data_IF_563813975226
#
_entry.id   IF_563813975226
#
_cell.length_a   1.000
_cell.length_b   1.000
_cell.length_c   1.000
_cell.angle_alpha   90.00
_cell.angle_beta   90.00
_cell.angle_gamma   90.00
#
_symmetry.space_group_name_H-M   'P 1'
#
loop_
_entity.id
_entity.type
_entity.pdbx_description
1 polymer ?
#
# COMPACT_ATOMS: atom_id res chain seq x y z
N UNK A 1 12.01 -9.64 -6.93
CA UNK A 1 10.31 -10.05 -7.28
C UNK A 1 9.04 -9.26 -6.95
N UNK A 2 8.57 -9.95 -7.36
CA UNK A 2 6.85 -8.69 -7.58
C UNK A 2 5.95 -10.00 -7.47
N UNK A 3 4.96 -9.35 -6.51
CA UNK A 3 3.54 -10.51 -6.28
C UNK A 3 2.35 -9.58 -5.98
N UNK A 4 1.40 -10.13 -5.06
CA UNK A 4 0.42 -9.67 -4.57
C UNK A 4 -0.59 -8.78 -5.11
N UNK A 5 -0.51 -7.47 -5.32
CA UNK A 5 -1.50 -7.02 -6.46
C UNK A 5 -1.11 -6.77 -7.65
N UNK A 6 0.32 -7.19 -7.97
CA UNK A 6 0.40 -7.43 -9.72
C UNK A 6 -0.56 -7.56 -10.56
N UNK A 7 -1.20 -8.79 -10.22
CA UNK A 7 -2.34 -8.94 -11.26
C UNK A 7 -4.10 -8.83 -10.74
N UNK A 8 -4.04 -7.64 -9.37
CA UNK A 8 -5.19 -6.76 -9.25
C UNK A 8 -6.38 -8.53 -8.40
N UNK A 9 -5.73 -9.06 -8.05
CA UNK A 9 -6.24 -10.32 -7.68
C UNK A 9 -6.48 -11.19 -7.93
N UNK A 10 -5.74 -11.64 -9.25
CA UNK A 10 -5.52 -12.85 -10.12
C UNK A 10 -4.06 -13.37 -9.66
N UNK A 11 -3.41 -14.61 -9.05
CA UNK A 11 -2.30 -15.16 -8.61
C UNK A 11 -1.45 -15.01 -9.84
N UNK A 12 -0.21 -14.05 -9.50
CA UNK A 12 0.65 -14.21 -10.05
C UNK A 12 1.65 -13.70 -9.45
N UNK A 13 2.98 -13.83 -9.79
CA UNK A 13 4.22 -13.41 -9.31
C UNK A 13 5.51 -13.32 -10.71
N UNK A 14 6.52 -12.49 -10.01
CA UNK A 14 7.22 -12.43 -11.16
C UNK A 14 8.87 -11.79 -10.27
N UNK A 15 9.60 -12.01 -11.18
CA UNK A 15 11.30 -11.99 -10.98
C UNK A 15 11.62 -11.52 -11.71
N UNK A 16 12.48 -10.41 -11.74
CA UNK A 16 13.20 -9.42 -12.56
C UNK A 16 14.70 -10.13 -12.18
N UNK A 17 15.62 -10.29 -12.80
CA UNK A 17 16.76 -10.41 -13.08
C UNK A 17 17.56 -9.98 -13.77
N UNK A 18 18.99 -9.34 -13.49
CA UNK A 18 20.05 -8.53 -14.40
C UNK A 18 20.52 -9.53 -15.73
N UNK A 19 21.19 -8.80 -16.91
CA UNK A 19 21.74 -10.14 -17.70
C UNK A 19 23.08 -10.97 -17.12
N UNK A 20 23.57 -10.12 -16.01
CA UNK A 20 24.49 -10.99 -15.29
C UNK A 20 24.04 -12.65 -14.94
N UNK A 21 22.71 -12.42 -14.30
CA UNK A 21 21.91 -13.86 -13.65
C UNK A 21 21.38 -14.32 -15.02
N UNK A 22 20.62 -13.77 -16.03
CA UNK A 22 19.63 -14.21 -16.77
C UNK A 22 20.77 -14.76 -17.99
N UNK A 23 21.62 -14.29 -18.56
CA UNK A 23 22.97 -15.19 -19.18
C UNK A 23 23.53 -16.33 -18.30
N UNK A 24 23.31 -17.10 -17.34
CA UNK A 24 23.43 -18.19 -16.87
C UNK A 24 21.85 -19.14 -17.33
N UNK A 25 20.93 -18.77 -17.40
CA UNK A 25 19.62 -19.38 -17.31
C UNK A 25 20.08 -20.27 -18.78
N UNK A 26 19.38 -21.46 -18.65
CA UNK A 26 19.65 -22.49 -19.89
C UNK A 26 17.84 -22.89 -20.18
N UNK A 27 17.63 -23.15 -20.97
CA UNK A 27 16.41 -23.83 -20.83
C UNK A 27 15.96 -25.09 -20.62
N UNK A 28 15.06 -25.26 -19.78
CA UNK A 28 14.37 -25.94 -18.68
C UNK A 28 14.87 -25.54 -17.38
N UNK A 29 15.65 -24.76 -17.23
CA UNK A 29 15.89 -24.35 -15.89
C UNK A 29 15.44 -24.11 -14.78
N UNK A 30 14.00 -23.28 -15.41
CA UNK A 30 12.65 -22.71 -14.84
C UNK A 30 11.67 -23.06 -15.36
N UNK A 31 10.58 -23.66 -14.90
CA UNK A 31 9.49 -23.90 -15.43
C UNK A 31 8.43 -24.35 -14.56
N UNK A 32 7.40 -23.93 -14.33
CA UNK A 32 5.88 -23.93 -13.93
C UNK A 32 5.03 -24.61 -14.75
N UNK A 33 4.11 -24.92 -14.05
CA UNK A 33 3.17 -25.66 -15.05
C UNK A 33 1.96 -24.75 -15.62
N UNK A 34 1.60 -23.44 -14.46
CA UNK A 34 1.02 -22.58 -14.57
C UNK A 34 1.63 -21.15 -14.75
N UNK A 35 2.64 -21.05 -14.65
CA UNK A 35 3.76 -19.80 -15.07
C UNK A 35 3.61 -19.49 -16.64
N UNK A 36 3.11 -18.04 -16.39
CA UNK A 36 3.04 -17.60 -17.51
C UNK A 36 1.57 -17.35 -18.29
N UNK A 37 0.66 -18.00 -17.58
CA UNK A 37 -0.61 -18.09 -18.06
C UNK A 37 -1.86 -17.20 -18.45
N UNK A 38 -2.21 -17.16 -19.87
CA UNK A 38 -3.36 -16.28 -20.11
C UNK A 38 -3.64 -15.46 -19.44
N UNK A 39 -4.80 -15.98 -18.50
CA UNK A 39 -5.28 -15.21 -17.88
C UNK A 39 -4.29 -14.35 -16.53
N UNK A 40 -3.00 -14.64 -16.02
CA UNK A 40 -2.88 -14.31 -15.29
C UNK A 40 -1.53 -12.53 -15.70
N UNK A 41 -1.22 -13.21 -17.48
CA UNK A 41 -0.36 -11.90 -17.55
C UNK A 41 -1.75 -11.16 -18.59
N UNK A 42 -3.13 -11.51 -18.71
CA UNK A 42 -3.92 -10.43 -19.01
C UNK A 42 -4.61 -9.61 -17.87
N UNK A 43 -4.00 -10.03 -16.64
CA UNK A 43 -4.24 -9.39 -15.30
C UNK A 43 -3.44 -8.13 -15.00
N UNK A 44 -2.03 -8.89 -15.37
CA UNK A 44 -0.91 -8.09 -15.24
C UNK A 44 -0.77 -6.91 -16.51
N UNK A 45 -1.26 -7.13 -16.73
CA UNK A 45 -1.28 -5.87 -18.48
C UNK A 45 -2.14 -5.38 -17.79
N UNK A 46 -3.30 -5.57 -17.84
CA UNK A 46 -4.30 -4.63 -16.96
C UNK A 46 -4.31 -3.35 -16.30
N UNK A 47 -3.91 -3.97 -15.33
CA UNK A 47 -2.75 -3.48 -14.22
C UNK A 47 -1.70 -2.82 -14.37
N UNK A 48 -1.04 -2.43 -15.25
CA UNK A 48 -0.16 -1.74 -15.68
C UNK A 48 -0.72 -0.64 -16.35
N UNK A 49 -1.53 -1.22 -17.44
CA UNK A 49 -2.13 0.10 -18.24
C UNK A 49 -2.97 0.84 -17.32
N UNK A 50 -3.70 0.27 -16.20
CA UNK A 50 -4.61 1.05 -15.46
C UNK A 50 -3.89 2.27 -14.21
N UNK A 51 -2.62 1.28 -13.68
CA UNK A 51 -1.36 2.57 -13.74
C UNK A 51 -1.39 3.66 -13.97
N UNK A 52 -1.04 3.48 -15.04
CA UNK A 52 -0.17 4.60 -16.28
C UNK A 52 -1.40 5.50 -16.55
N UNK A 53 -2.35 4.99 -16.79
CA UNK A 53 -3.62 5.95 -17.69
C UNK A 53 -4.41 6.34 -16.65
N UNK A 54 -4.68 6.01 -15.50
CA UNK A 54 -5.46 6.68 -14.51
C UNK A 54 -4.46 7.25 -13.54
N UNK A 55 -3.18 7.51 -13.46
CA UNK A 55 -2.11 8.54 -13.00
C UNK A 55 -1.50 7.77 -11.44
N UNK A 56 -1.80 6.35 -11.13
CA UNK A 56 -1.95 6.29 -10.09
C UNK A 56 -0.77 6.39 -9.69
N UNK A 57 0.40 6.85 -9.66
CA UNK A 57 1.89 6.96 -9.19
C UNK A 57 1.63 8.43 -8.84
N UNK A 58 0.90 9.25 -9.60
CA UNK A 58 0.87 10.99 -9.33
C UNK A 58 -0.08 10.65 -7.82
N UNK A 59 -1.08 9.78 -8.29
CA UNK A 59 -1.81 9.87 -6.83
C UNK A 59 -1.39 9.51 -5.46
N UNK A 60 -0.36 8.85 -5.95
CA UNK A 60 0.43 7.85 -4.72
C UNK A 60 0.89 8.55 -4.12
N UNK A 61 1.62 9.84 -4.75
CA UNK A 61 2.59 10.99 -4.34
C UNK A 61 1.63 12.40 -3.84
N UNK A 62 0.64 12.17 -4.17
CA UNK A 62 -0.11 13.34 -3.43
C UNK A 62 -1.26 12.43 -2.36
N UNK A 63 -1.39 11.08 -1.93
CA UNK A 63 -1.75 11.02 -1.11
C UNK A 63 -0.74 10.92 0.35
N UNK A 64 0.68 10.50 -0.15
CA UNK A 64 1.75 10.54 0.83
C UNK A 64 1.48 12.19 1.32
N UNK A 65 1.48 13.09 0.80
CA UNK A 65 2.03 14.83 0.85
C UNK A 65 0.45 14.83 1.80
N UNK A 66 -1.05 14.54 1.48
CA UNK A 66 -2.11 14.60 1.72
C UNK A 66 -2.52 14.11 3.54
N UNK A 67 -1.68 12.98 3.33
CA UNK A 67 -1.37 12.13 4.80
C UNK A 67 -0.50 12.98 5.87
N UNK A 68 0.35 13.46 5.44
CA UNK A 68 1.70 14.07 6.31
C UNK A 68 1.34 15.59 6.87
N UNK A 69 0.17 16.18 5.76
CA UNK A 69 -0.27 17.75 6.06
C UNK A 69 -1.66 16.98 6.69
N UNK A 70 -2.35 16.37 6.43
CA UNK A 70 -3.53 16.07 7.71
C UNK A 70 -3.82 15.59 9.09
N UNK A 71 -2.15 14.88 8.90
CA UNK A 71 -1.83 14.37 10.22
C UNK A 71 -1.06 15.10 10.96
N UNK A 72 -0.30 16.05 10.52
CA UNK A 72 0.75 17.22 10.87
C UNK A 72 0.42 17.26 12.47
N UNK A 73 -0.44 17.93 12.59
CA UNK A 73 -1.20 18.80 14.14
C UNK A 73 -2.38 17.70 14.38
N UNK A 74 -2.33 16.52 14.43
CA UNK A 74 -3.09 15.71 15.38
C UNK A 74 -2.15 15.35 16.25
N UNK A 75 -3.04 15.61 17.90
CA UNK A 75 -2.38 14.96 18.86
C UNK A 75 -2.17 13.43 18.69
N UNK A 76 -1.12 13.07 19.89
CA UNK A 76 -0.26 11.70 19.73
C UNK A 76 0.25 10.92 18.78
N UNK A 77 -0.14 11.64 17.14
CA UNK A 77 0.85 11.68 16.40
C UNK A 77 2.27 11.93 16.21
N UNK A 78 2.91 11.55 16.49
CA UNK A 78 4.69 11.92 16.44
C UNK A 78 5.28 12.22 14.96
N UNK A 79 5.06 11.22 13.94
CA UNK A 79 5.12 11.10 12.67
C UNK A 79 4.86 10.15 11.74
N UNK A 80 4.95 10.36 10.29
CA UNK A 80 4.19 9.77 8.98
C UNK A 80 6.08 9.74 8.46
N UNK A 81 5.96 7.93 8.50
CA UNK A 81 7.13 7.55 7.37
C UNK A 81 6.97 6.68 6.43
N UNK A 82 7.53 6.46 5.63
CA UNK A 82 7.28 6.04 4.16
C UNK A 82 7.03 6.52 2.86
N UNK A 83 6.32 5.75 2.02
CA UNK A 83 6.47 6.71 0.71
C UNK A 83 5.13 6.11 0.00
N UNK A 84 4.69 6.89 -1.03
CA UNK A 84 3.27 7.05 -1.54
C UNK A 84 2.69 6.11 -0.87
N UNK A 85 1.90 5.48 -1.57
CA UNK A 85 0.42 4.91 -0.23
C UNK A 85 1.05 3.24 0.82
N UNK A 86 2.24 3.31 0.69
CA UNK A 86 2.90 2.51 2.21
C UNK A 86 3.48 3.42 3.53
N UNK A 87 2.44 3.49 4.24
CA UNK A 87 2.46 4.74 5.11
C UNK A 87 2.39 4.06 6.44
N UNK A 88 3.27 4.13 7.18
CA UNK A 88 3.01 3.78 8.86
C UNK A 88 3.05 5.65 9.67
N UNK A 89 2.37 5.55 10.38
CA UNK A 89 1.76 6.33 10.87
C UNK A 89 2.14 5.97 12.78
N UNK A 90 2.90 7.08 13.04
CA UNK A 90 3.60 6.72 14.52
C UNK A 90 2.37 7.26 15.82
N UNK A 91 2.55 6.62 16.78
CA UNK A 91 2.28 7.48 18.04
C UNK A 91 2.79 7.95 19.16
N UNK A 92 2.59 8.27 19.74
CA UNK A 92 3.35 8.75 21.15
C UNK A 92 3.11 7.48 22.39
N UNK A 93 1.48 6.95 22.27
CA UNK A 93 1.63 5.36 22.50
C UNK A 93 1.16 4.21 21.91
N UNK A 94 0.45 3.06 22.25
CA UNK A 94 -0.04 2.29 21.47
C UNK A 94 -0.95 2.74 20.23
N UNK A 95 -0.58 1.81 18.81
CA UNK A 95 -1.48 2.11 18.22
C UNK A 95 -3.09 1.32 18.12
N UNK A 96 -3.00 0.33 18.73
CA UNK A 96 -4.35 -0.40 19.42
C UNK A 96 -5.70 0.51 18.77
N UNK A 97 -6.09 1.40 20.16
CA UNK A 97 -7.21 2.34 20.39
C UNK A 97 -7.65 3.21 18.63
N UNK A 98 -6.79 3.05 18.26
CA UNK A 98 -6.90 4.08 16.83
C UNK A 98 -7.09 2.91 15.85
N UNK A 99 -6.58 1.99 15.60
CA UNK A 99 -6.95 0.64 15.10
C UNK A 99 -8.18 0.05 15.04
N UNK A 100 -8.38 -0.03 16.46
CA UNK A 100 -9.83 -0.34 17.11
C UNK A 100 -11.21 0.83 16.59
N UNK A 101 -11.04 1.90 16.83
CA UNK A 101 -12.16 2.97 16.20
C UNK A 101 -12.42 3.41 15.27
N UNK A 102 -10.63 3.14 14.15
CA UNK A 102 -10.79 3.38 12.62
C UNK A 102 -11.92 2.10 11.83
N UNK A 103 -11.58 0.88 12.81
CA UNK A 103 -12.66 -0.67 12.51
C UNK A 103 -13.95 0.10 12.54
N UNK A 104 -14.32 0.49 13.57
CA UNK A 104 -15.90 0.59 13.90
C UNK A 104 -16.25 1.52 12.84
N UNK A 105 -14.99 2.59 12.71
CA UNK A 105 -15.53 3.71 11.34
C UNK A 105 -15.43 3.09 9.84
N UNK A 106 -15.16 1.64 9.47
CA UNK A 106 -15.46 1.05 8.39
C UNK A 106 -13.92 1.38 7.83
N UNK A 107 -13.13 1.83 8.16
CA UNK A 107 -11.56 2.01 7.66
C UNK A 107 -11.04 1.04 7.90
N UNK A 108 -10.28 0.13 7.53
CA UNK A 108 -9.76 -1.25 7.63
C UNK A 108 -8.01 -0.13 7.47
N UNK A 109 -7.66 -0.52 8.32
CA UNK A 109 -5.68 -0.57 8.10
C UNK A 109 -5.22 -1.40 8.58
N UNK A 110 -4.02 -1.58 8.93
CA UNK A 110 -2.57 -2.53 9.15
C UNK A 110 -2.27 -2.06 10.78
N UNK A 111 -1.46 -3.31 11.12
CA UNK A 111 -0.96 -3.08 12.40
C UNK A 111 1.22 -3.72 11.82
N UNK A 112 1.77 -3.16 12.67
CA UNK A 112 3.29 -3.60 13.00
C UNK A 112 3.52 -4.82 13.63
N UNK A 113 4.64 -4.65 13.62
CA UNK A 113 5.71 -5.42 14.79
C UNK A 113 6.09 -4.42 15.80
N UNK A 114 5.74 -3.13 15.14
CA UNK A 114 5.54 -2.15 16.59
C UNK A 114 4.71 -1.32 17.24
N UNK A 115 4.57 -1.53 18.31
CA UNK A 115 3.14 -1.52 18.68
C UNK A 115 2.23 0.13 18.64
N UNK A 116 3.08 0.92 18.58
CA UNK A 116 2.81 2.12 18.41
C UNK A 116 2.98 2.67 16.95
N UNK A 117 2.68 1.99 15.80
CA UNK A 117 2.84 1.93 14.78
C UNK A 117 1.63 1.07 13.73
N UNK A 118 0.81 2.30 13.44
CA UNK A 118 -0.20 1.89 12.63
C UNK A 118 -0.07 1.79 11.11
N UNK A 119 -0.48 1.07 10.00
CA UNK A 119 0.07 0.64 8.82
C UNK A 119 -0.86 1.31 7.93
N UNK A 120 -0.87 2.14 7.17
CA UNK A 120 -2.13 2.67 6.01
C UNK A 120 -1.54 2.13 4.56
N UNK A 121 -1.68 1.46 4.41
CA UNK A 121 -1.98 0.96 3.08
C UNK A 121 -3.39 0.81 1.65
N UNK A 122 -3.65 1.93 1.28
CA UNK A 122 -4.78 2.73 0.64
C UNK A 122 -4.27 1.69 -0.74
N UNK A 123 -5.45 1.40 -1.32
CA UNK A 123 -5.34 1.53 -2.96
C UNK A 123 -4.82 2.24 -3.84
N UNK A 124 -4.12 2.05 -4.56
CA UNK A 124 -3.27 3.20 -5.49
C UNK A 124 -4.08 4.32 -6.35
N UNK A 125 -6.01 4.10 -6.52
CA UNK A 125 -6.68 4.85 -6.87
C UNK A 125 -7.68 5.60 -5.33
N UNK A 126 -7.29 5.70 -4.26
CA UNK A 126 -7.80 6.34 -3.36
C UNK A 126 -7.82 7.62 -3.34
N UNK A 127 -8.85 8.14 -2.90
CA UNK A 127 -9.19 9.38 -2.93
C UNK A 127 -8.51 10.05 -1.90
N UNK A 128 -8.34 11.80 -1.76
CA UNK A 128 -7.57 12.44 -0.98
C UNK A 128 -8.62 12.74 0.33
N UNK A 129 -9.83 12.72 -0.32
CA UNK A 129 -11.24 12.72 0.60
C UNK A 129 -11.35 11.81 1.59
N UNK A 130 -10.86 10.67 1.20
CA UNK A 130 -11.04 9.55 1.99
C UNK A 130 -9.66 9.15 3.17
N UNK A 131 -8.73 10.25 3.18
CA UNK A 131 -7.43 10.17 3.93
C UNK A 131 -8.13 11.08 4.44
N UNK A 132 -8.73 12.63 4.33
CA UNK A 132 -9.28 13.31 5.66
C UNK A 132 -10.09 12.60 6.17
N UNK A 133 -11.12 11.62 5.96
CA UNK A 133 -11.80 10.84 6.63
C UNK A 133 -11.45 10.19 7.63
N UNK A 134 -10.44 9.64 6.79
CA UNK A 134 -9.28 9.03 7.98
C UNK A 134 -8.27 9.96 9.27
N UNK A 135 -8.01 10.77 8.90
CA UNK A 135 -7.24 11.95 9.82
C UNK A 135 -8.25 12.52 10.68
N UNK A 136 -9.85 13.09 10.48
CA UNK A 136 -10.75 13.35 11.51
C UNK A 136 -10.85 12.48 12.07
N UNK A 137 -11.10 10.92 12.03
CA UNK A 137 -11.29 9.92 13.01
C UNK A 137 -10.19 9.59 13.70
N UNK A 138 -9.02 9.59 13.50
CA UNK A 138 -7.62 9.78 14.32
C UNK A 138 -8.02 10.91 15.22
N UNK A 139 -8.02 12.22 14.81
CA UNK A 139 -8.18 13.59 15.59
C UNK A 139 -9.41 13.29 16.61
N UNK A 140 -10.32 12.41 16.67
CA UNK A 140 -11.53 12.61 17.37
C UNK A 140 -11.19 11.82 18.39
N UNK A 141 -10.14 11.00 18.76
CA UNK A 141 -9.51 10.03 19.89
C UNK A 141 -9.35 11.15 20.47
N UNK A 142 -8.52 11.82 20.51
CA UNK A 142 -7.63 12.92 21.17
C UNK A 142 -8.21 13.73 21.77
N UNK A 143 -9.81 13.82 21.37
CA UNK A 143 -10.46 15.36 21.83
C UNK A 143 -11.65 14.30 23.14
N UNK A 144 -11.56 12.86 23.26
CA UNK A 144 -12.79 12.29 24.09
C UNK A 144 -11.76 11.90 25.28
#
# INVERSE_FOLDING_TARGET
TLAKSLGSGVPVGACLVNENISSKLKLNDLGTTFGGGMIAMAAVCATFEAIEQDGMIANATAVEKRSRDSLANVSGVVGVRGKGCLLGIEFDGPCKPYHEKLLNHKIITGTSSTPNVLRLLPPLCVKTDEIDLFASVISELENA
#
